data_IF_880978810361
#
_entry.id   IF_880978810361
#
_cell.length_a   1.000
_cell.length_b   1.000
_cell.length_c   1.000
_cell.angle_alpha   90.00
_cell.angle_beta   90.00
_cell.angle_gamma   90.00
#
_symmetry.space_group_name_H-M   'P 1'
#
loop_
_entity.id
_entity.type
_entity.pdbx_description
1 polymer ?
#
# COMPACT_ATOMS: atom_id res chain seq x y z
N UNK A 1 19.10 14.37 -5.73
CA UNK A 1 19.36 12.63 -6.46
C UNK A 1 18.06 11.83 -6.64
N UNK A 2 18.14 11.88 -8.03
CA UNK A 2 16.77 11.05 -8.58
C UNK A 2 16.87 9.54 -8.40
N UNK A 3 15.92 8.94 -7.46
CA UNK A 3 15.40 7.71 -8.11
C UNK A 3 16.04 6.76 -8.79
N UNK A 4 16.57 5.88 -9.19
CA UNK A 4 16.68 5.17 -10.34
C UNK A 4 16.36 3.70 -10.25
N UNK A 5 16.31 3.30 -11.72
CA UNK A 5 16.17 1.68 -12.33
C UNK A 5 17.10 0.46 -10.97
N UNK A 6 18.43 0.71 -11.23
CA UNK A 6 19.33 0.04 -10.15
C UNK A 6 18.67 0.34 -8.94
N UNK A 7 18.36 1.32 -8.27
CA UNK A 7 18.31 1.90 -6.87
C UNK A 7 17.07 0.78 -6.60
N UNK A 8 15.83 0.65 -7.38
CA UNK A 8 15.02 -0.15 -7.24
C UNK A 8 15.27 -1.67 -7.13
N UNK A 9 16.42 -1.84 -8.29
CA UNK A 9 16.96 -3.50 -8.16
C UNK A 9 17.57 -3.74 -6.77
N UNK A 10 18.55 -2.95 -6.24
CA UNK A 10 18.79 -3.31 -4.85
C UNK A 10 18.03 -3.13 -3.98
N UNK A 11 16.91 -2.34 -3.86
CA UNK A 11 15.74 -2.45 -2.99
C UNK A 11 15.43 -4.06 -2.59
N UNK A 12 14.75 -4.16 -4.24
CA UNK A 12 14.49 -5.25 -4.28
C UNK A 12 14.91 -6.70 -3.85
N UNK A 13 16.42 -6.72 -4.23
CA UNK A 13 16.83 -7.79 -4.30
C UNK A 13 17.22 -8.05 -2.49
N UNK A 14 17.26 -6.52 -1.68
CA UNK A 14 17.74 -6.64 -0.39
C UNK A 14 16.59 -7.23 0.55
N UNK A 15 15.44 -6.53 -0.14
CA UNK A 15 14.12 -6.95 0.16
C UNK A 15 13.64 -8.74 -0.01
N UNK A 16 13.54 -8.81 -1.23
CA UNK A 16 13.53 -10.59 -1.23
C UNK A 16 14.30 -11.58 -0.85
N UNK A 17 15.48 -11.05 -0.97
CA UNK A 17 16.92 -12.09 0.51
C UNK A 17 16.49 -11.41 1.78
N UNK A 18 15.94 -10.37 2.28
CA UNK A 18 15.65 -10.23 4.27
C UNK A 18 14.00 -11.30 3.71
N UNK A 19 13.33 -11.25 3.00
CA UNK A 19 12.00 -12.30 3.17
C UNK A 19 12.36 -13.86 3.43
N UNK A 20 13.33 -14.51 2.37
CA UNK A 20 13.55 -15.35 1.85
C UNK A 20 15.24 -16.30 3.39
N UNK A 21 15.38 -15.46 3.93
CA UNK A 21 16.48 -15.38 4.92
C UNK A 21 15.25 -15.44 6.13
N UNK A 22 14.40 -13.92 6.49
CA UNK A 22 13.51 -14.84 7.88
C UNK A 22 12.59 -15.92 7.76
N UNK A 23 11.73 -16.19 6.32
CA UNK A 23 11.50 -17.46 6.17
C UNK A 23 12.37 -18.56 6.73
N UNK A 24 13.01 -19.22 5.76
CA UNK A 24 14.21 -20.44 6.04
C UNK A 24 14.81 -20.76 7.59
N UNK A 25 15.38 -19.14 8.09
CA UNK A 25 16.41 -19.42 8.89
C UNK A 25 15.95 -19.07 10.28
N UNK A 26 15.27 -18.06 10.41
CA UNK A 26 14.79 -17.94 11.54
C UNK A 26 13.51 -18.31 11.99
N UNK A 27 12.53 -18.57 11.03
CA UNK A 27 11.14 -19.28 11.74
C UNK A 27 9.94 -18.24 12.16
N UNK A 28 10.21 -16.90 11.13
CA UNK A 28 9.50 -15.66 11.48
C UNK A 28 8.04 -15.74 11.12
N UNK A 29 7.21 -15.15 11.48
CA UNK A 29 5.95 -15.62 11.28
C UNK A 29 5.67 -14.86 9.66
N UNK A 30 4.46 -15.36 9.25
CA UNK A 30 3.76 -15.46 7.95
C UNK A 30 3.58 -14.39 7.44
N UNK A 31 3.04 -13.21 8.68
CA UNK A 31 2.44 -12.36 8.80
C UNK A 31 2.92 -10.79 8.32
N UNK A 32 5.00 -11.40 8.73
CA UNK A 32 5.75 -10.10 8.35
C UNK A 32 6.84 -10.62 7.18
N UNK A 33 6.96 -11.99 6.96
CA UNK A 33 7.91 -12.52 5.44
C UNK A 33 7.14 -11.95 4.35
N UNK A 34 6.05 -12.60 4.03
CA UNK A 34 4.83 -12.35 2.82
C UNK A 34 4.47 -11.25 2.66
N UNK A 35 3.99 -10.27 3.57
CA UNK A 35 3.87 -8.71 3.17
C UNK A 35 4.95 -8.08 2.35
N UNK A 36 6.39 -8.18 3.53
CA UNK A 36 8.00 -7.73 3.05
C UNK A 36 7.99 -8.37 1.56
N UNK A 37 8.04 -9.71 1.32
CA UNK A 37 8.17 -10.63 -0.10
C UNK A 37 7.23 -9.15 -1.16
N UNK A 38 5.91 -9.08 -0.78
CA UNK A 38 5.43 -7.94 -1.43
C UNK A 38 5.45 -6.78 -2.30
N UNK A 39 5.89 -5.98 -0.89
CA UNK A 39 6.34 -4.91 -1.19
C UNK A 39 8.07 -4.86 -1.99
N UNK A 40 8.20 -6.12 -1.62
CA UNK A 40 9.97 -6.20 -2.64
C UNK A 40 9.51 -6.36 -3.95
N UNK A 41 8.84 -6.96 -4.47
CA UNK A 41 8.31 -6.80 -5.81
C UNK A 41 7.39 -5.94 -6.58
N UNK A 42 7.12 -5.30 -6.17
CA UNK A 42 7.08 -3.75 -6.47
C UNK A 42 8.17 -2.83 -6.57
N UNK A 43 9.49 -3.27 -6.21
CA UNK A 43 10.83 -2.48 -6.64
C UNK A 43 11.12 -3.41 -7.67
N UNK A 44 11.10 -4.53 -7.69
CA UNK A 44 10.85 -5.32 -8.59
C UNK A 44 10.81 -5.01 -10.28
N UNK A 45 9.08 -4.55 -9.71
CA UNK A 45 8.35 -4.17 -10.96
C UNK A 45 9.23 -3.08 -11.37
N UNK A 46 8.91 -2.09 -10.50
CA UNK A 46 9.80 -0.51 -11.02
C UNK A 46 10.88 -0.69 -11.40
N UNK A 47 11.82 -1.36 -10.65
CA UNK A 47 13.05 -0.99 -11.70
C UNK A 47 12.97 -2.26 -12.99
N UNK A 48 12.02 -2.66 -13.58
CA UNK A 48 11.90 -3.72 -14.89
C UNK A 48 11.10 -1.82 -15.54
N UNK A 49 10.40 -1.13 -14.98
CA UNK A 49 9.54 -0.21 -15.57
C UNK A 49 10.68 1.50 -16.11
N UNK A 50 11.35 1.08 -15.28
CA UNK A 50 12.55 1.87 -15.46
C UNK A 50 13.24 2.20 -16.94
N UNK A 51 13.02 1.13 -17.36
CA UNK A 51 13.39 0.81 -18.63
C UNK A 51 12.86 1.35 -19.70
N UNK A 52 11.81 1.75 -19.44
CA UNK A 52 10.53 1.84 -20.64
C UNK A 52 9.97 3.59 -20.12
N UNK A 53 10.50 3.52 -18.79
CA UNK A 53 9.77 5.35 -18.58
C UNK A 53 9.88 6.43 -19.25
N UNK A 54 8.65 6.90 -19.12
CA UNK A 54 8.34 8.21 -20.10
C UNK A 54 8.16 7.45 -21.24
N UNK A 55 8.37 6.24 -22.37
CA UNK A 55 7.65 6.06 -23.05
C UNK A 55 6.35 5.73 -22.81
N UNK A 56 5.24 6.03 -22.83
CA UNK A 56 3.75 6.01 -23.16
C UNK A 56 3.26 5.49 -24.18
N UNK A 57 3.64 5.59 -25.37
CA UNK A 57 3.16 4.59 -26.87
C UNK A 57 4.00 3.25 -26.43
N UNK A 58 4.99 2.66 -25.49
CA UNK A 58 5.40 1.39 -25.55
C UNK A 58 4.52 0.69 -24.52
N UNK A 59 4.51 -0.83 -25.21
CA UNK A 59 3.12 -1.68 -24.76
C UNK A 59 3.71 -2.50 -23.10
N UNK A 60 4.80 -2.17 -23.53
CA UNK A 60 5.72 -2.29 -21.91
C UNK A 60 5.62 -1.34 -20.90
N UNK A 61 5.76 -0.47 -21.38
CA UNK A 61 5.25 0.49 -20.20
C UNK A 61 3.83 0.56 -19.81
N UNK A 62 3.02 0.54 -20.38
CA UNK A 62 1.20 0.48 -20.38
C UNK A 62 1.55 -1.23 -19.70
N UNK A 63 1.82 -1.74 -19.89
CA UNK A 63 2.09 -3.25 -19.18
C UNK A 63 2.10 -3.17 -17.49
N UNK A 64 3.32 -2.80 -17.36
CA UNK A 64 4.15 -2.07 -16.55
C UNK A 64 3.26 -1.56 -15.23
N UNK A 65 3.15 -0.20 -16.25
CA UNK A 65 1.45 0.39 -15.40
C UNK A 65 0.49 -0.17 -14.74
N UNK A 66 0.19 -0.73 -15.78
CA UNK A 66 -1.23 -1.64 -14.98
C UNK A 66 -0.76 -2.47 -14.08
N UNK A 67 -0.04 -3.82 -14.23
CA UNK A 67 0.96 -4.31 -13.09
C UNK A 67 1.45 -3.41 -11.91
N UNK A 68 1.36 -2.14 -11.45
CA UNK A 68 1.72 -1.67 -10.90
C UNK A 68 0.48 -0.99 -9.56
N UNK A 69 -0.49 -0.28 -10.87
CA UNK A 69 -2.10 -0.53 -10.48
C UNK A 69 -2.68 -1.39 -9.66
N UNK A 70 -2.12 -2.73 -9.90
CA UNK A 70 -2.69 -3.85 -9.79
C UNK A 70 -2.10 -4.79 -8.51
N UNK A 71 -1.15 -4.29 -8.29
CA UNK A 71 -0.02 -4.15 -7.42
C UNK A 71 -0.97 -3.43 -6.06
N UNK A 72 -0.74 -2.23 -6.25
CA UNK A 72 -1.04 -1.06 -4.93
C UNK A 72 -2.67 -1.34 -4.50
N UNK A 73 -3.34 -2.06 -6.03
CA UNK A 73 -5.04 -2.20 -5.43
C UNK A 73 -5.41 -3.71 -4.25
N UNK A 74 -4.37 -4.14 -4.56
CA UNK A 74 -4.07 -5.63 -3.71
C UNK A 74 -3.40 -5.41 -2.48
N UNK A 75 -2.80 -4.02 -1.98
CA UNK A 75 -1.77 -3.98 -1.21
C UNK A 75 -2.63 -4.24 0.30
N UNK A 76 -3.95 -3.67 0.46
CA UNK A 76 -4.59 -4.00 1.57
C UNK A 76 -4.80 -4.94 2.58
N UNK A 77 -4.53 -6.06 1.92
CA UNK A 77 -4.40 -7.05 1.91
C UNK A 77 -3.27 -7.56 3.18
N UNK A 78 -2.05 -7.34 2.60
CA UNK A 78 -0.83 -7.14 2.91
C UNK A 78 -0.46 -6.28 4.56
N UNK A 79 -1.11 -5.38 4.27
CA UNK A 79 -1.18 -3.99 5.12
C UNK A 79 -1.83 -5.22 6.30
N UNK A 80 -3.03 -5.24 6.18
CA UNK A 80 -4.21 -6.48 6.84
C UNK A 80 -3.37 -7.16 7.44
N UNK A 81 -2.48 -8.20 7.29
CA UNK A 81 -1.90 -9.01 7.18
C UNK A 81 -0.54 -8.95 8.08
N UNK A 82 0.13 -7.55 8.18
CA UNK A 82 0.84 -7.09 9.48
C UNK A 82 -0.26 -6.60 10.54
N UNK A 83 -0.99 -5.74 9.83
CA UNK A 83 -1.91 -4.93 10.93
C UNK A 83 -2.07 -5.79 12.21
N UNK A 84 -2.81 -6.99 11.45
CA UNK A 84 -3.37 -8.16 12.29
C UNK A 84 -2.36 -8.74 12.82
N UNK A 85 -1.06 -8.88 12.99
CA UNK A 85 -0.18 -9.96 13.43
C UNK A 85 0.12 -8.91 15.09
N UNK A 86 -0.07 -7.49 15.21
CA UNK A 86 0.42 -6.77 16.42
C UNK A 86 -1.26 -6.68 17.06
N UNK A 87 -1.94 -7.81 17.37
CA UNK A 87 -3.07 -8.29 18.23
C UNK A 87 -3.24 -9.04 18.61
N UNK A 88 -4.13 -9.61 19.57
CA UNK A 88 -4.23 -11.42 20.09
C UNK A 88 -4.69 -11.83 19.41
N UNK A 89 -3.86 -13.05 18.85
CA UNK A 89 -4.22 -14.17 18.18
C UNK A 89 -5.52 -14.70 18.51
N UNK A 90 -6.43 -14.38 19.10
CA UNK A 90 -7.39 -15.16 19.46
C UNK A 90 -8.43 -13.94 18.90
N UNK A 91 -8.54 -12.86 18.70
CA UNK A 91 -8.99 -11.48 18.43
C UNK A 91 -8.67 -11.94 16.67
N UNK A 92 -8.04 -11.74 16.25
CA UNK A 92 -7.18 -12.32 14.99
C UNK A 92 -7.90 -13.74 14.64
N UNK A 93 -7.94 -14.42 14.74
CA UNK A 93 -8.43 -16.03 14.26
C UNK A 93 -9.68 -15.82 13.99
N UNK A 94 -10.75 -14.16 15.00
CA UNK A 94 -12.31 -14.47 14.68
C UNK A 94 -12.40 -13.31 13.44
N UNK A 95 -11.35 -12.64 13.45
CA UNK A 95 -11.39 -11.18 12.31
C UNK A 95 -11.23 -11.68 11.22
N UNK A 96 -10.20 -12.38 10.59
CA UNK A 96 -9.77 -12.92 9.74
C UNK A 96 -10.38 -12.59 8.40
N UNK A 97 -11.58 -13.54 8.48
CA UNK A 97 -12.26 -13.56 6.98
C UNK A 97 -12.95 -12.70 6.68
N UNK A 98 -13.32 -11.92 7.78
CA UNK A 98 -14.30 -10.96 7.44
C UNK A 98 -12.81 -9.34 7.11
N UNK A 99 -11.73 -9.21 8.01
CA UNK A 99 -10.76 -8.41 7.25
C UNK A 99 -10.66 -8.52 5.88
N UNK A 100 -10.09 -10.13 5.35
CA UNK A 100 -9.60 -10.08 3.89
C UNK A 100 -10.93 -9.73 2.95
N UNK A 101 -12.24 -10.25 3.59
CA UNK A 101 -13.75 -10.17 2.59
C UNK A 101 -13.65 -8.39 2.56
N UNK A 102 -13.53 -7.61 3.81
CA UNK A 102 -13.26 -6.28 3.15
C UNK A 102 -12.10 -5.74 2.43
N UNK A 103 -11.00 -6.24 2.51
CA UNK A 103 -10.12 -6.34 1.17
C UNK A 103 -9.69 -6.78 0.15
N UNK A 104 -10.95 -7.17 -0.08
CA UNK A 104 -11.55 -7.99 -1.48
C UNK A 104 -12.35 -7.47 -2.33
N UNK A 105 -13.24 -6.63 -1.40
CA UNK A 105 -14.83 -5.43 -1.19
C UNK A 105 -13.67 -4.46 -1.82
N UNK A 106 -12.87 -4.03 -1.46
CA UNK A 106 -11.67 -2.44 -1.30
C UNK A 106 -11.31 -2.66 -2.64
N UNK A 107 -10.69 -3.70 -3.26
CA UNK A 107 -9.52 -3.95 -4.34
C UNK A 107 -10.42 -4.38 -5.39
N UNK A 108 -11.80 -4.30 -5.35
CA UNK A 108 -12.79 -4.73 -6.27
C UNK A 108 -13.44 -3.24 -6.71
N UNK A 109 -13.27 -2.19 -5.43
CA UNK A 109 -13.37 -0.77 -5.60
C UNK A 109 -12.75 0.23 -6.43
N UNK A 110 -11.16 -0.36 -5.99
CA UNK A 110 -10.30 0.40 -6.41
C UNK A 110 -9.99 0.11 -7.82
N UNK A 111 -10.17 -1.17 -8.14
CA UNK A 111 -10.48 -1.67 -9.82
C UNK A 111 -11.31 -1.17 -10.47
N UNK A 112 -12.42 -0.75 -10.03
CA UNK A 112 -13.53 -0.14 -10.67
C UNK A 112 -13.46 1.08 -11.41
N UNK A 113 -12.07 2.02 -10.58
CA UNK A 113 -12.19 3.17 -11.23
C UNK A 113 -10.92 3.04 -12.36
N UNK A 114 -11.20 1.53 -12.74
CA UNK A 114 -10.13 1.85 -14.10
C UNK A 114 -11.19 1.67 -15.31
N UNK A 115 -12.13 1.45 -14.91
CA UNK A 115 -13.71 1.02 -16.21
C UNK A 115 -13.90 2.29 -16.46
N UNK A 116 -14.21 2.56 -17.96
CA UNK A 116 -14.31 4.29 -18.03
C UNK A 116 -15.95 4.34 -18.53
N UNK A 117 -16.25 4.54 -17.63
CA UNK A 117 -17.85 4.72 -17.46
C UNK A 117 -18.29 5.90 -18.29
N UNK A 118 -19.02 5.97 -19.05
CA UNK A 118 -19.10 7.08 -19.94
C UNK A 118 -20.16 8.20 -18.75
N UNK A 119 -20.77 7.81 -17.76
CA UNK A 119 -21.48 8.77 -17.05
C UNK A 119 -20.94 9.09 -15.83
N UNK A 120 -19.45 8.62 -15.47
CA UNK A 120 -18.88 8.96 -14.28
C UNK A 120 -18.15 10.05 -14.61
N UNK A 121 -17.42 10.37 -16.40
CA UNK A 121 -16.35 11.36 -16.61
C UNK A 121 -15.30 11.39 -16.10
N UNK A 122 -14.32 11.64 -16.33
CA UNK A 122 -12.65 11.17 -15.99
C UNK A 122 -12.13 11.80 -14.65
N UNK A 123 -11.33 11.14 -14.01
CA UNK A 123 -10.84 11.58 -12.44
C UNK A 123 -10.06 13.31 -12.97
N UNK A 124 -9.48 13.85 -11.75
CA UNK A 124 -9.22 15.01 -11.91
C UNK A 124 -7.72 14.81 -12.15
N UNK A 125 -7.01 15.38 -13.08
CA UNK A 125 -5.37 15.52 -13.40
C UNK A 125 -4.73 16.67 -12.29
N UNK A 126 -3.59 15.95 -11.80
CA UNK A 126 -2.90 17.10 -10.97
C UNK A 126 -3.60 16.90 -9.42
N UNK A 127 -4.51 16.54 -9.04
CA UNK A 127 -5.65 16.31 -7.77
C UNK A 127 -5.33 14.54 -7.38
N UNK A 128 -5.40 13.93 -7.99
CA UNK A 128 -6.10 12.14 -8.18
C UNK A 128 -4.72 11.65 -8.14
N UNK A 129 -4.57 11.09 -7.02
CA UNK A 129 -2.80 10.19 -7.17
C UNK A 129 -3.35 8.90 -8.38
N UNK A 130 -2.36 7.96 -9.63
CA UNK A 130 -2.96 7.90 -10.49
C UNK A 130 -3.73 8.13 -11.59
N UNK A 131 -3.92 9.24 -11.68
CA UNK A 131 -4.70 10.13 -12.59
C UNK A 131 -3.92 10.78 -13.49
N UNK A 132 -4.02 10.50 -15.15
CA UNK A 132 -3.51 11.04 -16.64
C UNK A 132 -4.33 10.97 -17.58
N UNK A 133 -3.88 10.87 -18.85
CA UNK A 133 -4.53 11.10 -19.82
C UNK A 133 -4.39 9.57 -20.34
N UNK A 134 -3.37 8.88 -20.13
CA UNK A 134 -3.08 7.72 -20.50
C UNK A 134 -2.34 6.88 -19.92
N UNK A 135 -2.35 5.39 -19.64
CA UNK A 135 -1.82 4.44 -19.53
C UNK A 135 -0.26 4.67 -19.68
N UNK A 136 -0.03 5.60 -18.22
CA UNK A 136 1.88 5.17 -18.23
C UNK A 136 2.63 5.62 -17.07
N UNK A 137 3.66 5.12 -17.02
CA UNK A 137 4.87 5.48 -16.43
C UNK A 137 5.92 6.26 -16.47
N UNK A 138 5.96 7.42 -15.66
CA UNK A 138 6.32 8.73 -15.63
C UNK A 138 7.58 9.42 -14.62
N UNK A 139 7.87 10.02 -15.34
CA UNK A 139 9.62 10.68 -14.07
C UNK A 139 8.74 11.19 -13.46
N UNK A 140 8.52 11.04 -11.92
CA UNK A 140 8.08 11.84 -10.58
C UNK A 140 9.35 13.14 -10.21
N UNK A 141 8.92 13.65 -9.31
CA UNK A 141 9.83 15.33 -8.94
C UNK A 141 11.18 14.20 -8.21
N UNK A 142 11.19 12.95 -7.73
CA UNK A 142 12.58 12.17 -7.40
C UNK A 142 12.37 10.54 -7.52
N UNK A 143 11.22 9.97 -7.66
CA UNK A 143 10.94 8.97 -8.25
C UNK A 143 10.06 8.42 -9.22
N UNK A 144 9.44 7.29 -9.96
CA UNK A 144 8.53 7.10 -10.67
C UNK A 144 7.07 7.35 -10.07
N UNK A 145 6.45 8.16 -11.01
CA UNK A 145 4.86 8.30 -10.95
C UNK A 145 4.25 7.43 -12.19
N UNK A 146 2.84 7.18 -11.51
CA UNK A 146 2.19 6.77 -12.66
C UNK A 146 0.88 7.37 -12.91
N UNK A 147 0.36 6.98 -13.83
CA UNK A 147 -0.63 7.85 -14.29
C UNK A 147 -1.74 6.94 -15.56
N UNK A 148 -2.92 6.44 -15.11
CA UNK A 148 -4.11 6.08 -16.23
C UNK A 148 -5.47 6.96 -16.14
N UNK A 149 -6.03 6.67 -17.09
CA UNK A 149 -7.23 7.43 -17.47
C UNK A 149 -8.31 6.69 -16.28
N UNK A 150 -8.28 7.43 -15.08
CA UNK A 150 -9.35 6.49 -14.31
C UNK A 150 -10.63 7.52 -14.28
N UNK A 151 -11.84 6.39 -13.97
CA UNK A 151 -13.54 7.61 -14.45
C UNK A 151 -13.23 8.31 -13.25
N UNK A 152 -13.96 9.26 -13.03
CA UNK A 152 -14.68 10.25 -12.14
C UNK A 152 -15.12 9.94 -10.88
N UNK A 153 -15.26 8.69 -10.15
CA UNK A 153 -15.59 8.27 -9.04
C UNK A 153 -14.85 8.33 -7.90
N UNK A 154 -15.52 9.98 -7.19
CA UNK A 154 -15.08 9.69 -6.48
C UNK A 154 -14.18 10.84 -6.30
N UNK A 155 -14.09 11.34 -7.55
CA UNK A 155 -12.73 12.87 -7.80
C UNK A 155 -13.20 14.07 -7.76
N UNK A 156 -14.59 14.68 -7.64
CA UNK A 156 -15.30 15.77 -7.58
C UNK A 156 -15.00 16.21 -5.97
N UNK A 157 -14.68 17.15 -5.25
CA UNK A 157 -14.80 17.08 -3.69
C UNK A 157 -16.10 17.03 -3.04
N UNK A 158 -16.43 15.74 -2.28
CA UNK A 158 -17.56 15.12 -1.60
C UNK A 158 -17.65 15.80 -0.56
N UNK A 159 -18.76 17.18 -0.77
CA UNK A 159 -19.10 17.78 0.57
C UNK A 159 -19.59 17.17 2.17
N UNK A 160 -19.84 16.22 2.27
CA UNK A 160 -20.55 15.51 3.39
C UNK A 160 -18.84 14.90 3.80
N UNK A 161 -17.85 14.60 3.05
CA UNK A 161 -16.71 14.55 3.60
C UNK A 161 -15.25 15.24 3.34
N UNK A 162 -15.93 16.73 3.75
CA UNK A 162 -15.08 18.00 4.10
C UNK A 162 -14.45 18.14 3.25
N UNK A 163 -14.89 17.86 1.71
CA UNK A 163 -13.99 17.84 -0.02
C UNK A 163 -13.27 17.59 -0.33
N UNK A 164 -13.32 16.13 0.53
CA UNK A 164 -12.27 14.86 -0.67
C UNK A 164 -12.66 14.75 -2.08
N UNK A 165 -11.33 14.59 -2.38
CA UNK A 165 -11.22 14.75 -3.99
C UNK A 165 -10.01 14.15 -4.46
N UNK A 166 -9.42 12.69 -3.26
CA UNK A 166 -8.22 11.99 -3.82
C UNK A 166 -8.99 10.78 -4.71
N UNK A 167 -10.04 10.76 -4.95
CA UNK A 167 -10.78 9.36 -6.08
C UNK A 167 -10.89 8.22 -5.08
N UNK A 168 -12.11 7.47 -5.85
CA UNK A 168 -12.68 6.03 -5.05
C UNK A 168 -11.54 5.25 -4.85
N UNK A 169 -10.22 5.38 -5.24
CA UNK A 169 -9.59 4.27 -5.07
C UNK A 169 -8.61 4.80 -3.62
N UNK A 170 -8.27 5.81 -3.91
CA UNK A 170 -7.41 6.51 -2.25
C UNK A 170 -8.67 6.58 -1.04
N UNK A 171 -9.88 6.96 -1.32
CA UNK A 171 -10.90 6.46 -0.48
C UNK A 171 -10.97 5.05 0.36
N UNK A 172 -11.56 4.43 -0.55
CA UNK A 172 -11.04 2.80 -0.51
C UNK A 172 -9.82 2.64 0.40
N UNK A 173 -8.52 2.82 0.05
CA UNK A 173 -7.42 2.42 0.71
C UNK A 173 -7.70 2.70 1.58
N UNK A 174 -7.57 4.21 1.93
CA UNK A 174 -7.62 4.85 3.53
C UNK A 174 -8.47 4.28 4.37
N UNK A 175 -9.79 3.69 3.92
CA UNK A 175 -10.79 3.14 4.52
C UNK A 175 -10.18 1.71 5.04
N UNK A 176 -9.62 0.54 4.22
CA UNK A 176 -8.96 -0.84 4.41
C UNK A 176 -7.93 -0.82 4.89
N UNK A 177 -7.31 0.29 4.61
CA UNK A 177 -5.74 0.18 4.86
C UNK A 177 -5.47 0.87 6.51
N UNK A 178 -6.38 2.08 6.68
CA UNK A 178 -6.21 2.70 8.21
C UNK A 178 -7.05 2.52 8.64
N UNK A 179 -8.42 2.92 9.03
CA UNK A 179 -9.59 2.91 9.87
C UNK A 179 -9.93 1.70 10.30
N UNK A 180 -10.09 0.91 9.08
CA UNK A 180 -9.92 -1.00 9.33
C UNK A 180 -9.07 -1.74 10.69
N UNK A 181 -7.86 -1.24 10.03
CA UNK A 181 -6.83 -1.74 11.64
C UNK A 181 -7.33 -1.04 12.67
N UNK A 182 -7.20 0.62 12.64
CA UNK A 182 -7.61 1.02 13.93
C UNK A 182 -8.98 0.49 14.67
N UNK A 183 -10.04 -0.07 14.17
CA UNK A 183 -11.10 -0.35 14.41
C UNK A 183 -11.05 -1.40 14.95
N UNK A 184 -10.39 -2.67 14.71
CA UNK A 184 -9.83 -4.27 15.49
C UNK A 184 -8.56 -4.05 16.30
N UNK A 185 -8.38 -3.05 16.71
CA UNK A 185 -7.54 -2.23 17.41
C UNK A 185 -5.79 -2.81 17.71
N UNK A 186 -5.41 -2.55 15.96
CA UNK A 186 -4.18 -2.16 15.84
C UNK A 186 -3.38 -0.70 15.24
N UNK A 187 -4.20 -0.35 16.52
CA UNK A 187 -4.01 1.37 16.38
C UNK A 187 -2.21 2.54 16.10
N UNK A 188 -1.25 1.64 16.90
CA UNK A 188 0.05 1.72 17.55
C UNK A 188 0.42 1.14 15.81
N UNK A 189 0.50 0.18 15.29
CA UNK A 189 0.63 -0.18 13.89
C UNK A 189 0.31 0.80 12.80
N UNK A 190 -0.65 1.17 12.50
CA UNK A 190 -0.95 2.23 11.91
C UNK A 190 -0.66 3.42 12.32
N UNK A 191 -0.21 3.80 13.64
CA UNK A 191 0.68 5.16 13.91
C UNK A 191 1.61 5.17 12.85
N UNK A 192 2.47 3.92 13.12
CA UNK A 192 3.66 3.97 12.93
C UNK A 192 3.93 3.32 11.48
N UNK A 193 2.63 2.94 10.72
CA UNK A 193 2.20 2.55 9.07
C UNK A 193 1.95 4.14 8.67
N UNK A 194 1.02 5.18 9.15
CA UNK A 194 1.14 6.46 9.14
C UNK A 194 2.51 7.23 8.67
N UNK A 195 3.10 7.28 10.15
CA UNK A 195 4.11 7.84 10.11
C UNK A 195 5.25 7.85 9.19
N UNK A 196 5.75 6.47 8.77
CA UNK A 196 6.89 5.80 7.76
C UNK A 196 6.33 5.83 5.95
N UNK A 197 5.21 5.58 5.89
CA UNK A 197 4.64 5.80 4.83
C UNK A 197 3.64 7.31 4.02
N UNK A 198 2.90 7.28 4.42
CA UNK A 198 2.06 8.28 3.78
C UNK A 198 2.83 9.86 4.13
N UNK A 199 3.25 9.75 5.55
CA UNK A 199 3.73 11.49 6.19
C UNK A 199 5.42 11.16 5.42
N UNK A 200 5.83 10.27 5.35
CA UNK A 200 7.35 10.96 4.80
C UNK A 200 6.91 10.97 3.22
N UNK A 201 6.17 10.12 2.41
CA UNK A 201 5.75 10.56 0.69
C UNK A 201 5.02 12.05 0.95
N UNK A 202 3.95 12.73 1.60
CA UNK A 202 4.15 14.06 2.21
C UNK A 202 4.54 14.86 1.72
N UNK A 203 6.04 14.95 2.61
CA UNK A 203 6.80 15.62 2.49
C UNK A 203 8.22 15.32 2.18
N UNK A 204 8.08 14.56 0.94
CA UNK A 204 9.19 13.83 -0.11
C UNK A 204 8.72 14.19 -1.44
N UNK A 205 7.39 14.22 -1.77
CA UNK A 205 7.30 14.39 -2.81
C UNK A 205 5.49 15.32 -3.08
N UNK A 206 5.40 16.11 -3.87
CA UNK A 206 4.41 17.10 -3.93
C UNK A 206 3.50 16.98 -5.77
N UNK A 207 3.96 15.26 -6.23
CA UNK A 207 3.52 14.95 -7.31
C UNK A 207 2.58 13.98 -6.84
N UNK A 208 1.13 14.27 -6.75
CA UNK A 208 0.09 13.28 -6.93
C UNK A 208 0.47 11.94 -7.26
N UNK A 209 0.47 11.41 -8.53
CA UNK A 209 1.45 10.23 -9.31
C UNK A 209 1.93 9.74 -8.70
N UNK A 210 3.31 10.34 -8.05
CA UNK A 210 4.43 9.72 -7.48
C UNK A 210 4.17 9.19 -5.95
N UNK A 211 3.33 9.39 -4.99
CA UNK A 211 3.21 9.40 -3.46
C UNK A 211 3.17 7.98 -3.84
N UNK A 212 2.13 7.23 -3.87
CA UNK A 212 1.81 5.86 -3.93
C UNK A 212 3.32 5.57 -4.17
N UNK A 213 4.27 5.36 -5.29
CA UNK A 213 5.69 4.66 -5.30
C UNK A 213 6.87 4.78 -4.45
N UNK A 214 6.48 6.63 -3.89
CA UNK A 214 7.01 6.52 -2.61
C UNK A 214 6.97 5.78 -1.32
N UNK A 215 5.30 5.78 -1.08
CA UNK A 215 4.80 4.84 0.22
C UNK A 215 5.37 3.59 0.21
N UNK A 216 5.50 2.88 -1.66
CA UNK A 216 5.66 1.75 -1.18
C UNK A 216 7.43 1.41 -0.64
N UNK A 217 8.14 2.38 -1.29
CA UNK A 217 9.30 2.08 -1.17
C UNK A 217 9.92 2.47 0.75
N UNK A 218 9.04 3.04 0.96
CA UNK A 218 9.24 3.02 2.70
C UNK A 218 8.32 1.87 3.38
N UNK A 219 7.23 1.21 2.71
CA UNK A 219 6.81 0.22 3.14
C UNK A 219 7.69 -1.22 3.10
N UNK A 220 9.27 -1.17 2.44
CA UNK A 220 9.77 -1.91 2.91
C UNK A 220 10.55 -1.74 4.13
N UNK A 221 11.50 -0.53 4.24
CA UNK A 221 12.48 -0.39 5.29
C UNK A 221 10.71 -0.29 6.55
N UNK A 222 9.88 -0.21 6.32
CA UNK A 222 8.52 -0.10 7.86
C UNK A 222 8.25 -1.50 7.94
N UNK A 223 8.50 -2.90 6.66
CA UNK A 223 8.48 -4.37 7.24
C UNK A 223 9.90 -4.60 7.84
N UNK A 224 10.94 -4.21 7.36
CA UNK A 224 12.72 -5.00 7.85
C UNK A 224 12.38 -3.97 9.28
N UNK A 225 12.29 -2.89 9.97
CA UNK A 225 12.33 -2.65 11.25
C UNK A 225 11.14 -3.20 12.13
N UNK A 226 10.09 -3.77 11.61
CA UNK A 226 9.65 -4.57 12.74
C UNK A 226 9.79 -5.70 12.83
N UNK A 227 10.66 -6.51 11.70
CA UNK A 227 11.26 -7.83 11.78
C UNK A 227 12.50 -7.80 12.61
N UNK A 228 13.75 -6.97 12.55
CA UNK A 228 14.60 -6.78 12.94
C UNK A 228 14.88 -6.11 14.49
N UNK A 229 14.08 -4.89 14.44
CA UNK A 229 14.03 -3.93 15.44
C UNK A 229 13.21 -4.26 17.44
N UNK A 230 13.48 -3.96 18.35
CA UNK A 230 12.64 -3.93 19.26
C UNK A 230 11.31 -3.37 18.98
N UNK A 231 11.28 -2.57 18.06
CA UNK A 231 9.63 -1.73 18.02
C UNK A 231 8.40 -2.51 17.99
N UNK A 232 9.14 -3.79 17.73
CA UNK A 232 7.72 -4.56 17.51
C UNK A 232 8.05 -5.21 18.73
N UNK A 233 8.07 -4.93 19.95
CA UNK A 233 7.14 -5.32 21.08
C UNK A 233 6.17 -3.91 21.62
N UNK A 234 6.74 -3.01 21.07
CA UNK A 234 5.68 -1.61 21.58
C UNK A 234 4.68 -1.68 20.71
N UNK A 235 4.65 -2.33 19.22
CA UNK A 235 3.50 -1.89 18.01
C UNK A 235 2.30 -3.09 18.76
N UNK A 236 2.77 -4.01 19.57
CA UNK A 236 1.52 -4.90 19.60
C UNK A 236 0.58 -4.17 20.95
N UNK A 237 -0.74 -4.68 20.84
CA UNK A 237 -1.76 -4.06 21.50
C UNK A 237 -2.33 -4.86 22.03
N UNK A 238 -2.36 -4.93 23.52
CA UNK A 238 -3.26 -6.07 24.26
C UNK A 238 -4.47 -5.89 24.94
N UNK A 239 -4.94 -4.42 24.94
CA UNK A 239 -5.87 -4.27 25.32
C UNK A 239 -6.64 -3.36 24.33
N UNK A 240 -8.21 -3.20 23.84
CA UNK A 240 -9.35 -2.42 23.31
C UNK A 240 -10.17 -2.44 23.83
N UNK A 241 -11.04 -1.96 23.01
CA UNK A 241 -12.61 -2.00 23.54
C UNK A 241 -13.42 -3.45 23.79
N UNK A 242 -13.46 -3.77 22.04
CA UNK A 242 -13.41 -4.67 21.63
C UNK A 242 -12.82 -5.99 22.35
N UNK A 243 -11.92 -6.24 22.87
CA UNK A 243 -11.20 -7.08 23.18
C UNK A 243 -11.71 -7.87 24.56
N UNK A 244 -12.43 -8.93 24.52
CA UNK A 244 -13.03 -9.67 25.37
C UNK A 244 -11.64 -10.59 26.04
N UNK A 245 -11.48 -10.21 27.33
CA UNK A 245 -10.37 -10.62 28.15
C UNK A 245 -10.90 -12.36 27.94
N UNK A 246 -10.35 -13.11 27.65
CA UNK A 246 -10.47 -14.85 27.67
C UNK A 246 -8.82 -15.06 28.29
N UNK A 247 -8.91 -15.77 29.32
CA UNK A 247 -8.15 -16.07 30.35
C UNK A 247 -7.36 -16.97 30.05
N UNK A 248 -6.10 -16.59 28.55
CA UNK A 248 -5.46 -17.81 27.52
C UNK A 248 -4.65 -16.81 27.00
N UNK A 249 -4.94 -15.50 26.98
CA UNK A 249 -3.91 -14.74 25.67
C UNK A 249 -2.82 -14.59 26.43
N UNK A 250 -2.13 -15.43 27.62
CA UNK A 250 -0.68 -15.15 28.18
C UNK A 250 -0.07 -16.19 27.18
N UNK A 251 0.42 -15.48 26.39
CA UNK A 251 1.64 -16.45 25.54
C UNK A 251 3.08 -15.53 26.29
#
# INVERSE_FOLDING_TARGET
MCWSGEASGVLAVAGLSTAAYVAIKQGESKELWIPLTYFALMELLQAATYVYIDLCDNPSNQILTLLGYLHVSFQPFFVNMVAMYFIPESVKLKIRTTVYTICAIGTLFMLIKMYPFAWAGSCNIGVEGFCGPSVCSTSGSWHIAWQMPLNGLMSDPVGWLFGFNWGLHAFTYIVVAFYLPIIYGSWRFVGFHYLIGPFISDITTTDPNEYAAVWCLFSIALCVSVIKSPIRKYLHVKTWPFYKKYIGDSL
#
